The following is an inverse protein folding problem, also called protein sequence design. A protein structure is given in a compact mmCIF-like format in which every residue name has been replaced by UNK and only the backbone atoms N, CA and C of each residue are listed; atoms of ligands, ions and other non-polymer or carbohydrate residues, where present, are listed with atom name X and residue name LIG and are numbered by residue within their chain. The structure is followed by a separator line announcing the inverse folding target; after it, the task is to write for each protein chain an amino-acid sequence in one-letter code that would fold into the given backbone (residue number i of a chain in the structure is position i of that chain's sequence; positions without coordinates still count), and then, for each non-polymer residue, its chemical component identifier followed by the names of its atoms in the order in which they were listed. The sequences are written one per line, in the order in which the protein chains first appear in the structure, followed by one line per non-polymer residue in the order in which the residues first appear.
data_IF_321836194422
#
_entry.id   IF_321836194422
#
_cell.length_a   1.000
_cell.length_b   1.000
_cell.length_c   1.000
_cell.angle_alpha   90.00
_cell.angle_beta   90.00
_cell.angle_gamma   90.00
#
_symmetry.space_group_name_H-M   'P 1'
#
loop_
_entity.id
_entity.type
_entity.pdbx_description
1 polymer ?
#
# COMPACT_ATOMS: atom_id res chain seq x y z
N UNK A 1 -5.11 7.14 -12.82
CA UNK A 1 -4.93 6.54 -11.71
C UNK A 1 -4.57 7.72 -10.66
N UNK A 2 -5.28 7.85 -9.27
CA UNK A 2 -4.83 8.85 -8.30
C UNK A 2 -4.47 7.51 -7.18
N UNK A 3 -4.17 8.84 -6.46
CA UNK A 3 -2.98 8.21 -5.11
C UNK A 3 -2.71 9.01 -4.36
N UNK A 4 -2.34 8.91 -3.22
CA UNK A 4 -2.18 9.91 -1.87
C UNK A 4 -0.91 9.22 -0.91
N UNK A 5 -0.30 9.22 0.11
CA UNK A 5 0.73 9.02 0.86
C UNK A 5 0.88 10.31 2.12
N UNK A 6 1.61 9.41 3.17
CA UNK A 6 2.21 10.21 4.14
C UNK A 6 3.69 9.34 4.28
N UNK A 7 4.36 10.03 4.76
CA UNK A 7 5.41 9.57 5.24
C UNK A 7 5.50 9.22 7.05
N UNK A 8 6.61 9.58 7.75
CA UNK A 8 6.91 8.83 9.00
C UNK A 8 6.25 9.92 9.68
N UNK A 9 6.24 11.22 9.49
CA UNK A 9 5.69 12.69 10.34
C UNK A 9 4.23 13.01 9.88
N UNK A 10 3.53 12.36 8.68
CA UNK A 10 2.11 11.93 9.02
C UNK A 10 2.14 13.06 7.63
N UNK A 11 0.43 13.21 7.63
CA UNK A 11 0.12 14.55 7.28
C UNK A 11 -0.11 15.83 7.33
N UNK A 12 -0.40 17.12 7.42
CA UNK A 12 -0.98 17.78 7.82
C UNK A 12 -2.13 18.73 7.49
N UNK A 13 -2.12 17.96 5.17
CA UNK A 13 -3.30 18.60 4.66
C UNK A 13 -4.23 17.26 4.42
N UNK A 14 -5.45 17.84 3.63
CA UNK A 14 -6.36 16.52 3.42
C UNK A 14 -6.20 15.91 1.95
N UNK A 15 -6.54 14.72 2.23
CA UNK A 15 -6.21 13.68 0.72
C UNK A 15 -6.66 14.03 -0.28
N UNK A 16 -6.15 13.57 -1.44
CA UNK A 16 -6.21 14.84 -2.87
C UNK A 16 -7.75 13.49 -3.10
N UNK A 17 -7.56 11.91 -3.10
CA UNK A 17 -8.00 10.91 -3.37
C UNK A 17 -9.36 10.61 -2.59
N UNK A 18 -9.46 12.17 -1.07
CA UNK A 18 -9.98 12.12 -0.14
C UNK A 18 -10.48 10.43 0.38
N UNK A 19 -11.87 10.22 1.17
CA UNK A 19 -11.99 9.25 2.37
C UNK A 19 -11.88 8.43 2.11
N UNK A 20 -11.49 7.50 1.08
CA UNK A 20 -10.75 6.31 0.55
C UNK A 20 -9.31 6.31 1.34
N UNK A 21 -8.39 6.70 1.09
CA UNK A 21 -7.31 7.52 1.80
C UNK A 21 -7.31 6.97 3.23
N UNK A 22 -8.41 7.67 3.93
CA UNK A 22 -8.30 7.67 5.41
C UNK A 22 -8.87 6.13 5.68
N UNK A 23 -9.80 5.65 4.48
CA UNK A 23 -10.21 4.51 5.05
C UNK A 23 -9.34 2.99 5.18
N UNK A 24 -8.59 3.38 3.83
CA UNK A 24 -7.57 2.24 4.13
C UNK A 24 -6.56 2.66 5.42
N UNK A 25 -6.00 3.88 5.69
CA UNK A 25 -4.95 4.15 6.96
C UNK A 25 -5.64 3.61 7.82
N UNK A 26 -7.17 3.69 8.90
CA UNK A 26 -7.62 3.46 9.48
C UNK A 26 -7.71 1.78 9.75
N UNK A 27 -7.40 1.20 8.45
CA UNK A 27 -7.85 -0.36 8.99
C UNK A 27 -6.90 -0.18 9.14
N UNK A 28 -5.46 -0.08 7.89
CA UNK A 28 -4.20 -0.73 8.36
C UNK A 28 -3.36 -0.30 9.93
N UNK A 29 -3.72 0.60 10.36
CA UNK A 29 -2.99 1.25 11.64
C UNK A 29 -3.85 0.17 12.78
N UNK A 30 -5.41 0.21 12.56
CA UNK A 30 -5.84 -0.94 13.49
C UNK A 30 -5.38 -2.05 13.22
N UNK A 31 -4.66 -2.75 12.41
CA UNK A 31 -4.14 -4.13 12.44
C UNK A 31 -2.80 -4.18 12.95
N UNK A 32 -1.54 -3.05 12.39
CA UNK A 32 -1.03 -3.06 12.77
C UNK A 32 -0.62 -2.35 14.60
N UNK A 33 -1.28 -1.94 14.77
CA UNK A 33 -1.68 -1.56 16.44
C UNK A 33 -1.90 -2.84 16.94
N UNK A 34 -2.33 -4.23 16.72
CA UNK A 34 -3.03 -5.27 17.24
C UNK A 34 -1.91 -6.17 16.99
N UNK A 35 -1.05 -5.93 16.17
CA UNK A 35 0.34 -7.02 16.13
C UNK A 35 1.13 -6.00 16.74
N UNK A 36 0.93 -4.96 17.31
CA UNK A 36 2.60 -4.29 18.42
C UNK A 36 3.55 -3.96 17.11
N UNK A 37 3.03 -3.56 15.86
CA UNK A 37 4.41 -3.74 14.37
C UNK A 37 4.41 -2.45 13.82
N UNK A 38 5.33 -1.86 13.49
CA UNK A 38 5.19 -0.83 12.82
C UNK A 38 5.83 -0.78 10.97
N UNK A 39 5.30 -0.85 10.20
CA UNK A 39 5.39 -0.89 8.65
C UNK A 39 5.17 0.03 7.76
N UNK A 40 5.48 0.05 6.32
CA UNK A 40 5.60 1.00 5.54
C UNK A 40 4.02 -0.16 4.58
N UNK A 41 3.22 0.89 4.55
CA UNK A 41 2.33 -0.04 3.72
C UNK A 41 1.95 1.05 3.08
N UNK A 42 1.51 -0.50 1.12
CA UNK A 42 1.17 0.43 0.01
C UNK A 42 -0.09 -0.96 -0.40
N UNK A 43 -1.29 0.48 -0.49
CA UNK A 43 -2.89 -0.51 -0.52
C UNK A 43 -2.87 -0.24 -2.23
N UNK A 44 -2.84 -1.45 -3.20
CA UNK A 44 -3.33 -0.89 -4.29
C UNK A 44 -4.54 -1.42 -4.48
N UNK A 45 -5.64 -0.57 -5.32
CA UNK A 45 -7.10 -0.87 -5.86
C UNK A 45 -7.28 -0.76 -6.94
N UNK A 46 -8.24 -1.49 -7.57
CA UNK A 46 -8.60 -0.88 -9.05
C UNK A 46 -9.97 -1.10 -8.63
N UNK A 47 -10.87 -0.53 -9.51
CA UNK A 47 -12.09 0.03 -10.02
C UNK A 47 -12.31 -0.74 -11.83
N UNK A 48 -12.99 -1.61 -11.65
CA UNK A 48 -13.49 -2.39 -12.78
C UNK A 48 -14.70 -1.98 -13.05
N UNK A 49 -15.35 -1.83 -14.58
CA UNK A 49 -16.00 -1.62 -15.17
C UNK A 49 -17.74 -1.91 -14.65
N UNK A 50 -17.64 -3.35 -14.05
CA UNK A 50 -18.63 -4.40 -13.28
C UNK A 50 -18.44 -3.33 -12.37
N UNK A 51 -17.94 -2.49 -11.75
CA UNK A 51 -18.42 -2.52 -10.39
C UNK A 51 -19.16 -0.90 -10.67
N UNK A 52 -20.53 -1.45 -10.42
CA UNK A 52 -21.47 -0.55 -11.02
C UNK A 52 -22.35 0.35 -9.94
N UNK A 53 -22.37 -0.51 -8.97
CA UNK A 53 -22.60 0.38 -7.09
C UNK A 53 -21.59 0.99 -6.38
N UNK A 54 -22.00 2.52 -6.25
CA UNK A 54 -21.08 3.61 -5.28
C UNK A 54 -21.30 3.01 -3.96
N UNK A 55 -20.82 2.40 -3.61
CA UNK A 55 -20.80 1.62 -1.96
C UNK A 55 -20.21 2.34 -1.02
N UNK A 56 -19.20 3.63 -1.60
CA UNK A 56 -18.59 4.77 -0.92
C UNK A 56 -17.43 4.19 -0.18
N UNK A 57 -16.58 4.82 0.99
CA UNK A 57 -15.82 4.73 1.14
C UNK A 57 -15.62 3.27 2.65
N UNK A 58 -16.61 2.91 3.08
CA UNK A 58 -16.90 1.68 3.99
C UNK A 58 -16.25 0.75 3.13
N UNK A 59 -16.59 0.44 1.95
CA UNK A 59 -16.33 -0.57 0.64
C UNK A 59 -14.88 -0.94 1.06
N UNK A 60 -13.96 0.19 0.87
CA UNK A 60 -12.45 0.17 0.77
C UNK A 60 -11.87 0.09 2.33
N UNK A 61 -12.70 0.37 3.44
CA UNK A 61 -12.20 0.07 4.71
C UNK A 61 -12.24 -1.80 5.01
N UNK A 62 -13.75 -1.88 4.47
CA UNK A 62 -14.21 -3.39 4.39
C UNK A 62 -13.37 -4.64 3.86
N UNK A 63 -12.39 -4.29 2.75
CA UNK A 63 -11.67 -5.04 2.37
C UNK A 63 -9.65 -4.97 2.59
N UNK A 64 -9.80 -3.70 2.87
CA UNK A 64 -8.54 -3.49 3.25
C UNK A 64 -8.25 -4.54 4.51
N UNK A 65 -9.44 -4.26 5.69
CA UNK A 65 -9.62 -5.42 6.92
C UNK A 65 -9.54 -6.78 6.81
N UNK A 66 -10.76 -7.13 5.83
CA UNK A 66 -11.01 -8.86 5.14
C UNK A 66 -8.85 -8.92 4.48
N UNK A 67 -8.47 -8.48 3.73
CA UNK A 67 -7.31 -8.51 3.21
C UNK A 67 -6.07 -8.86 4.26
N UNK A 68 -6.20 -8.21 5.47
CA UNK A 68 -5.17 -7.99 6.30
C UNK A 68 -5.78 -9.19 7.91
N UNK A 69 -7.02 -9.62 7.34
CA UNK A 69 -7.06 -10.94 8.39
C UNK A 69 -6.71 -12.16 8.06
N UNK A 70 -6.27 -12.24 6.26
CA UNK A 70 -6.45 -13.55 5.63
C UNK A 70 -4.82 -13.62 5.70
N UNK A 71 -4.07 -14.72 5.77
CA UNK A 71 -2.65 -15.18 5.60
C UNK A 71 -2.17 -14.41 4.73
N UNK A 72 -0.92 -14.11 5.22
CA UNK A 72 -0.14 -12.96 4.03
C UNK A 72 0.64 -13.91 3.22
N UNK A 73 0.86 -13.53 1.90
CA UNK A 73 1.90 -14.24 1.21
C UNK A 73 2.90 -13.17 1.43
N UNK A 74 4.11 -14.18 1.81
CA UNK A 74 5.37 -13.34 2.01
C UNK A 74 6.36 -13.71 0.72
N UNK A 75 6.80 -12.27 0.35
CA UNK A 75 7.77 -12.20 -0.48
C UNK A 75 8.71 -11.95 -0.30
N UNK A 76 9.94 -12.44 -0.84
CA UNK A 76 11.56 -12.03 0.04
C UNK A 76 12.06 -10.78 -0.74
N UNK A 77 11.83 -10.59 -2.17
CA UNK A 77 12.27 -9.31 -2.65
C UNK A 77 10.88 -8.78 -3.25
N UNK A 78 10.87 -7.29 -3.74
CA UNK A 78 10.57 -6.06 -4.57
C UNK A 78 10.48 -6.59 -5.80
N UNK A 79 11.04 -7.50 -6.53
CA UNK A 79 11.31 -8.31 -7.79
C UNK A 79 9.61 -8.76 -7.81
N UNK A 80 9.48 -10.26 -6.68
CA UNK A 80 8.76 -11.38 -6.87
C UNK A 80 6.98 -10.33 -6.14
N UNK A 81 7.19 -9.17 -5.72
CA UNK A 81 5.97 -8.58 -5.45
C UNK A 81 5.31 -8.22 -6.88
N UNK A 82 6.84 -7.57 -7.86
CA UNK A 82 6.36 -7.16 -9.04
C UNK A 82 5.91 -7.91 -10.30
N UNK A 83 6.56 -9.39 -9.51
CA UNK A 83 5.65 -10.09 -10.90
C UNK A 83 4.15 -10.59 -10.52
N UNK A 84 4.05 -10.80 -9.25
CA UNK A 84 2.14 -10.85 -8.41
C UNK A 84 1.51 -9.61 -8.62
N UNK A 85 2.15 -8.57 -9.15
CA UNK A 85 1.48 -7.48 -9.38
C UNK A 85 0.79 -7.72 -11.27
N UNK A 86 1.72 -8.64 -11.47
CA UNK A 86 0.93 -7.53 -13.13
C UNK A 86 0.69 -9.29 -13.37
N UNK A 87 0.41 -10.28 -12.65
CA UNK A 87 -0.53 -11.30 -13.10
C UNK A 87 -1.72 -11.09 -12.21
N UNK A 88 -1.85 -10.07 -11.09
CA UNK A 88 -3.17 -9.95 -10.66
C UNK A 88 -3.96 -8.62 -11.15
N UNK A 89 -3.29 -7.69 -11.25
CA UNK A 89 -3.87 -6.60 -11.31
C UNK A 89 -4.03 -5.94 -13.11
N UNK A 90 -4.74 -5.19 -13.85
CA UNK A 90 -5.12 -5.48 -14.67
C UNK A 90 -4.61 -4.06 -15.63
N UNK A 91 -4.04 -3.07 -14.36
CA UNK A 91 -3.41 -1.97 -14.77
C UNK A 91 -2.25 -2.50 -14.76
N UNK A 92 -0.83 -1.97 -15.86
CA UNK A 92 0.29 -2.51 -15.67
C UNK A 92 1.33 -1.93 -14.71
N UNK A 93 2.16 -3.22 -14.00
CA UNK A 93 3.01 -2.75 -13.02
C UNK A 93 3.79 -1.15 -12.54
N UNK A 94 4.15 -1.28 -13.92
CA UNK A 94 5.03 0.57 -14.23
C UNK A 94 4.24 1.53 -13.96
N UNK A 95 2.85 1.53 -14.11
CA UNK A 95 1.76 2.84 -13.53
C UNK A 95 1.70 3.00 -12.08
N UNK A 96 2.06 1.90 -11.08
CA UNK A 96 1.66 1.83 -9.96
C UNK A 96 2.75 1.93 -9.65
N UNK A 97 4.31 1.54 -9.93
CA UNK A 97 5.62 2.36 -9.70
C UNK A 97 5.48 3.94 -9.91
N UNK A 98 5.21 4.15 -10.94
CA UNK A 98 5.39 5.91 -11.29
C UNK A 98 4.22 6.65 -10.28
N UNK A 99 3.60 6.60 -10.06
CA UNK A 99 2.52 6.86 -8.96
C UNK A 99 2.94 6.97 -7.40
N UNK A 100 3.30 5.80 -7.35
CA UNK A 100 3.02 5.63 -5.48
C UNK A 100 4.68 6.07 -5.29
N UNK A 101 4.75 6.74 -4.30
CA UNK A 101 5.78 7.22 -3.75
C UNK A 101 6.51 6.19 -2.80
N UNK A 102 5.98 5.61 -2.09
CA UNK A 102 5.90 4.57 -1.42
C UNK A 102 6.69 3.34 -1.81
N UNK A 103 6.14 2.98 -2.91
CA UNK A 103 7.11 2.06 -3.87
C UNK A 103 7.99 2.57 -4.47
N UNK A 104 8.41 4.25 -4.43
CA UNK A 104 9.59 4.62 -5.33
C UNK A 104 10.53 4.46 -4.18
N UNK A 105 10.66 5.07 -2.67
CA UNK A 105 11.07 5.23 -1.80
C UNK A 105 11.19 3.49 -1.57
N UNK A 106 10.73 2.97 -1.16
CA UNK A 106 11.13 1.59 -1.14
C UNK A 106 12.32 0.82 -1.94
N UNK A 107 11.96 1.77 -3.32
CA UNK A 107 13.07 0.96 -4.42
C UNK A 107 14.43 2.03 -4.34
N UNK A 108 14.66 2.98 -4.53
CA UNK A 108 15.49 4.13 -4.16
C UNK A 108 16.53 4.11 -2.63
N UNK A 109 15.33 4.52 -1.29
CA UNK A 109 16.23 4.69 -0.46
C UNK A 109 16.53 3.30 0.13
N UNK A 110 17.98 3.09 0.85
CA UNK A 110 18.36 1.77 1.35
C UNK A 110 18.43 2.36 2.83
N UNK A 111 17.89 1.21 3.57
CA UNK A 111 17.84 0.97 5.21
C UNK A 111 19.56 1.06 5.90
N UNK A 112 19.55 1.71 6.83
CA UNK A 112 20.68 1.82 7.46
C UNK A 112 21.22 0.20 8.04
N UNK A 113 20.40 -0.45 8.19
CA UNK A 113 21.02 -1.92 9.03
C UNK A 113 21.63 -2.81 7.14
N UNK A 114 21.05 -2.60 6.18
CA UNK A 114 21.30 -2.62 4.56
C UNK A 114 22.78 -2.24 4.14
N UNK A 115 22.89 -1.07 4.77
CA UNK A 115 24.38 0.03 4.48
C UNK A 115 25.15 -0.56 5.56
N UNK A 116 25.19 -0.60 6.53
CA UNK A 116 25.87 -1.46 7.79
C UNK A 116 26.41 -2.98 7.88
N UNK A 117 25.86 -3.33 7.21
CA UNK A 117 26.71 -5.10 7.14
C UNK A 117 26.92 -4.92 5.46
N UNK A 118 27.08 -4.15 4.83
CA UNK A 118 28.33 -3.88 3.46
C UNK A 118 29.59 -3.38 3.86
N UNK A 119 29.38 -2.53 5.15
CA UNK A 119 30.78 -1.91 4.98
C UNK A 119 31.91 -2.47 6.26
N UNK A 120 31.50 -4.04 6.77
CA UNK A 120 32.54 -5.19 7.38
C UNK A 120 32.41 -5.42 6.68
#
# INVERSE_FOLDING_TARGET
MIGDHEGHDGRTTYASIGGCYYAARLAVSESLLALGRQAGVVVLREVHPGEILPLGVWNVREHVRAALREPPLRLPTLADADRLLRETFAIPVERWRRQSAVLHEARTQRRLDEWLDRAG
#
